data_IF_419675987657
#
_entry.id   IF_419675987657
#
_cell.length_a   1.000
_cell.length_b   1.000
_cell.length_c   1.000
_cell.angle_alpha   90.00
_cell.angle_beta   90.00
_cell.angle_gamma   90.00
#
_symmetry.space_group_name_H-M   'P 1'
#
loop_
_entity.id
_entity.type
_entity.pdbx_description
1 polymer ?
#
# COMPACT_ATOMS: atom_id res chain seq x y z
N UNK A 1 15.48 -1.53 -5.21
CA UNK A 1 14.38 -3.50 -4.84
C UNK A 1 13.77 -3.80 -5.68
N UNK A 2 13.44 -4.88 -5.53
CA UNK A 2 13.05 -5.51 -6.58
C UNK A 2 11.78 -6.92 -6.32
N UNK A 3 10.33 -6.51 -6.00
CA UNK A 3 9.32 -7.83 -6.05
C UNK A 3 9.13 -8.70 -7.06
N UNK A 4 9.05 -9.75 -7.27
CA UNK A 4 9.06 -10.68 -8.01
C UNK A 4 7.74 -11.66 -7.59
N UNK A 5 6.79 -11.96 -8.70
CA UNK A 5 5.54 -12.71 -8.17
C UNK A 5 5.62 -13.60 -9.68
N UNK A 6 6.04 -14.70 -8.72
CA UNK A 6 6.17 -16.08 -9.95
C UNK A 6 5.11 -16.91 -10.35
N UNK A 7 4.20 -17.59 -11.47
CA UNK A 7 3.77 -18.28 -11.29
C UNK A 7 2.35 -18.20 -10.12
N UNK A 8 1.77 -17.13 -9.89
CA UNK A 8 1.19 -17.10 -8.27
C UNK A 8 -0.48 -17.13 -8.45
N UNK A 9 -1.09 -18.34 -7.41
CA UNK A 9 -2.42 -18.67 -7.92
C UNK A 9 -2.77 -18.34 -6.37
N UNK A 10 -4.43 -18.01 -6.50
CA UNK A 10 -5.14 -18.33 -5.17
C UNK A 10 -6.45 -18.55 -5.46
N UNK A 11 -6.68 -19.63 -4.13
CA UNK A 11 -7.46 -20.28 -4.13
C UNK A 11 -8.76 -20.10 -2.62
N UNK A 12 -9.50 -20.02 -2.66
CA UNK A 12 -10.48 -20.20 -1.35
C UNK A 12 -11.08 -21.97 -1.10
N UNK A 13 -10.42 -22.78 -0.27
CA UNK A 13 -10.60 -24.23 0.01
C UNK A 13 -11.12 -24.76 -1.09
N UNK A 14 -12.17 -25.11 -1.60
CA UNK A 14 -12.06 -26.10 -2.78
C UNK A 14 -12.87 -25.00 -3.96
N UNK A 15 -13.21 -23.84 -3.64
CA UNK A 15 -13.42 -23.23 -4.91
C UNK A 15 -12.83 -23.15 -5.79
N UNK A 16 -13.49 -22.56 -7.06
CA UNK A 16 -12.69 -22.01 -8.28
C UNK A 16 -11.35 -21.04 -7.85
N UNK A 17 -10.39 -20.99 -8.44
CA UNK A 17 -9.38 -19.80 -7.86
C UNK A 17 -9.90 -18.60 -8.59
N UNK A 18 -9.75 -18.09 -7.65
CA UNK A 18 -9.75 -16.21 -7.75
C UNK A 18 -8.97 -15.72 -8.97
N UNK A 19 -7.49 -16.36 -9.38
CA UNK A 19 -6.69 -16.33 -10.38
C UNK A 19 -5.28 -17.36 -9.97
N UNK A 20 -4.88 -17.26 -11.49
CA UNK A 20 -4.16 -18.37 -11.50
C UNK A 20 -2.98 -17.97 -12.57
N UNK A 21 -1.35 -18.58 -11.74
CA UNK A 21 -0.27 -18.59 -12.90
C UNK A 21 0.00 -17.08 -12.83
N UNK A 22 -0.44 -15.64 -11.80
CA UNK A 22 -0.38 -14.47 -12.47
C UNK A 22 1.60 -14.53 -12.31
N UNK A 23 2.36 -13.58 -13.13
CA UNK A 23 3.91 -13.74 -12.95
C UNK A 23 3.91 -11.64 -13.27
N UNK A 24 4.32 -11.06 -12.72
CA UNK A 24 4.23 -9.54 -12.23
C UNK A 24 6.02 -9.50 -11.83
N UNK A 25 6.37 -8.33 -12.13
CA UNK A 25 8.01 -8.00 -11.16
C UNK A 25 7.72 -6.22 -11.36
N UNK A 26 8.04 -5.56 -10.29
CA UNK A 26 7.78 -4.41 -9.97
C UNK A 26 9.18 -4.08 -9.39
N UNK A 27 9.92 -2.89 -9.79
CA UNK A 27 11.18 -2.62 -9.68
C UNK A 27 11.22 -1.17 -8.69
N UNK A 28 11.68 -0.82 -7.89
CA UNK A 28 12.12 0.27 -6.88
C UNK A 28 11.87 1.96 -7.64
N UNK A 29 10.64 2.45 -7.61
CA UNK A 29 10.48 3.85 -8.60
C UNK A 29 9.04 3.52 -9.58
N UNK A 30 8.61 1.75 -9.78
CA UNK A 30 7.26 1.59 -10.86
C UNK A 30 6.46 2.32 -9.90
N UNK A 31 5.16 2.31 -10.93
CA UNK A 31 3.88 2.30 -10.74
C UNK A 31 3.33 1.43 -11.55
N UNK A 32 2.45 0.56 -10.72
CA UNK A 32 1.64 -0.34 -11.57
C UNK A 32 0.22 -0.26 -10.76
N UNK A 33 -0.52 0.08 -11.89
CA UNK A 33 -1.89 0.09 -11.72
C UNK A 33 -2.72 -1.52 -11.75
N UNK A 34 -3.91 -1.83 -11.55
CA UNK A 34 -4.57 -3.25 -11.27
C UNK A 34 -5.87 -2.93 -10.79
N UNK A 35 -6.64 -3.42 -12.16
CA UNK A 35 -7.58 -2.73 -12.37
C UNK A 35 -8.27 -4.30 -12.48
N UNK A 36 -9.95 -4.48 -12.13
CA UNK A 36 -10.82 -5.69 -12.66
C UNK A 36 -11.94 -5.82 -11.81
N UNK A 37 -13.02 -6.91 -12.48
CA UNK A 37 -14.28 -6.60 -11.78
C UNK A 37 -14.18 -6.98 -10.39
N UNK A 38 -15.34 -6.78 -9.33
CA UNK A 38 -15.53 -6.67 -8.41
C UNK A 38 -15.54 -8.17 -7.98
N UNK A 39 -14.76 -9.10 -6.79
CA UNK A 39 -14.41 -10.16 -6.35
C UNK A 39 -13.37 -11.11 -7.57
N UNK A 40 -12.43 -10.01 -8.36
CA UNK A 40 -11.38 -10.62 -8.91
C UNK A 40 -10.01 -11.19 -8.17
N UNK A 41 -10.21 -10.89 -6.60
CA UNK A 41 -9.47 -11.24 -6.03
C UNK A 41 -7.96 -10.00 -5.75
N UNK A 42 -8.37 -9.01 -6.42
CA UNK A 42 -7.66 -7.85 -6.09
C UNK A 42 -7.25 -7.45 -4.78
N UNK A 43 -7.64 -7.34 -4.06
CA UNK A 43 -7.54 -7.02 -2.06
C UNK A 43 -6.73 -8.05 -1.75
N UNK A 44 -6.77 -9.40 -2.40
CA UNK A 44 -5.95 -11.04 -1.74
C UNK A 44 -4.87 -10.71 -2.58
N UNK A 45 -4.92 -10.30 -3.68
CA UNK A 45 -3.45 -9.97 -4.50
C UNK A 45 -2.34 -9.41 -3.99
N UNK A 46 -3.04 -8.12 -2.95
CA UNK A 46 -2.18 -7.29 -2.48
C UNK A 46 -1.53 -7.44 -1.25
N UNK A 47 -2.24 -8.22 -0.37
CA UNK A 47 -2.04 -8.86 0.87
C UNK A 47 -0.93 -10.31 0.41
N UNK A 48 -0.77 -10.83 -0.24
CA UNK A 48 0.31 -12.03 -0.60
C UNK A 48 1.55 -11.39 -0.30
N UNK A 49 2.51 -10.34 -1.11
CA UNK A 49 3.48 -9.96 -0.95
C UNK A 49 4.21 -9.64 0.41
N UNK A 50 3.20 -8.92 0.92
CA UNK A 50 3.63 -8.88 2.53
C UNK A 50 3.00 -9.77 3.59
N UNK A 51 2.53 -11.10 3.28
CA UNK A 51 2.35 -12.10 4.08
C UNK A 51 1.32 -12.23 4.88
N UNK A 52 0.28 -10.87 4.51
CA UNK A 52 -1.13 -10.92 5.24
C UNK A 52 -2.01 -12.09 4.78
N UNK A 53 -1.62 -12.63 3.58
CA UNK A 53 -2.54 -14.05 3.35
C UNK A 53 -1.28 -14.61 2.46
N UNK A 54 -1.54 -16.27 2.73
CA UNK A 54 -0.48 -17.16 1.90
C UNK A 54 -0.77 -17.11 0.42
N UNK A 55 -0.18 -17.62 -0.78
CA UNK A 55 -0.65 -17.87 -2.10
C UNK A 55 -1.17 -19.89 -1.64
N UNK A 56 -1.98 -20.45 -2.76
CA UNK A 56 -1.97 -21.45 -2.86
C UNK A 56 -0.81 -21.83 -3.69
N UNK A 57 -0.32 -21.50 -4.55
CA UNK A 57 1.08 -22.06 -4.97
C UNK A 57 1.89 -20.85 -5.57
N UNK A 58 2.81 -21.08 -6.44
CA UNK A 58 3.80 -20.07 -6.47
C UNK A 58 4.63 -19.36 -5.71
N UNK A 59 5.75 -18.41 -6.27
CA UNK A 59 6.62 -17.67 -5.43
C UNK A 59 6.59 -16.05 -5.55
N UNK A 60 6.63 -15.75 -4.30
CA UNK A 60 6.91 -14.04 -4.22
C UNK A 60 8.27 -13.81 -3.49
N UNK A 61 9.50 -13.04 -4.22
CA UNK A 61 10.69 -13.17 -3.92
C UNK A 61 10.90 -11.25 -3.65
N UNK A 62 11.21 -11.39 -2.94
CA UNK A 62 12.16 -9.90 -2.60
C UNK A 62 13.38 -9.58 -2.47
N UNK A 63 14.13 -8.78 -3.59
CA UNK A 63 15.14 -8.83 -3.92
C UNK A 63 16.31 -10.33 -4.10
N UNK A 64 15.34 -10.85 -4.90
CA UNK A 64 15.83 -12.68 -5.13
C UNK A 64 15.61 -13.88 -3.96
N UNK A 65 15.33 -13.08 -2.79
CA UNK A 65 14.83 -13.81 -1.69
C UNK A 65 12.86 -14.10 -1.54
N UNK A 66 12.94 -15.36 -1.20
CA UNK A 66 11.67 -15.60 -1.36
C UNK A 66 11.13 -14.98 0.73
N UNK A 67 9.82 -14.16 0.07
CA UNK A 67 9.54 -13.66 1.21
C UNK A 67 8.82 -14.75 2.66
N UNK A 68 8.73 -16.17 2.38
CA UNK A 68 8.74 -16.50 3.26
C UNK A 68 9.88 -16.74 4.42
N UNK A 69 11.01 -16.08 3.78
CA UNK A 69 12.82 -16.42 4.82
C UNK A 69 12.59 -15.10 5.46
N UNK A 70 11.91 -13.71 5.32
CA UNK A 70 11.66 -12.68 5.54
C UNK A 70 11.56 -12.68 7.27
N UNK A 71 11.76 -12.22 8.23
CA UNK A 71 11.17 -11.95 9.23
C UNK A 71 9.86 -10.95 8.82
N UNK A 72 8.79 -11.56 9.31
CA UNK A 72 7.35 -11.01 8.76
C UNK A 72 7.30 -9.39 9.50
N UNK A 73 7.57 -8.67 10.33
CA UNK A 73 8.01 -7.42 10.84
C UNK A 73 8.74 -7.01 9.91
N UNK A 74 10.01 -6.84 9.31
CA UNK A 74 10.67 -6.23 8.40
C UNK A 74 10.19 -6.50 7.53
N UNK A 75 9.30 -7.61 6.78
CA UNK A 75 8.90 -7.51 5.62
C UNK A 75 7.91 -6.28 5.23
N UNK A 76 6.86 -6.59 6.34
CA UNK A 76 5.70 -4.85 6.21
C UNK A 76 6.52 -4.08 6.31
N UNK A 77 7.46 -4.17 6.87
CA UNK A 77 8.05 -2.56 6.57
C UNK A 77 8.22 -1.96 5.05
N UNK A 78 9.43 -3.17 4.94
CA UNK A 78 9.76 -3.14 3.41
C UNK A 78 8.64 -3.19 2.55
N UNK A 79 7.69 -3.54 2.75
CA UNK A 79 6.85 -3.22 1.67
C UNK A 79 5.68 -3.27 2.29
N UNK A 80 5.11 -2.10 2.54
CA UNK A 80 3.70 -1.28 3.21
C UNK A 80 2.43 -1.56 2.63
N UNK A 81 1.47 -1.83 3.25
CA UNK A 81 0.41 -2.23 3.09
C UNK A 81 -1.12 -0.87 3.32
N UNK A 82 -1.77 -0.61 2.53
CA UNK A 82 -2.81 0.41 2.99
C UNK A 82 -3.94 -0.42 2.29
N UNK A 83 -4.94 -0.47 3.07
CA UNK A 83 -6.41 -0.97 2.79
C UNK A 83 -7.34 -0.63 2.69
N UNK A 84 -8.05 -0.60 2.02
CA UNK A 84 -9.26 0.68 0.94
C UNK A 84 -10.07 0.77 3.00
N UNK A 85 -10.16 -0.05 3.66
CA UNK A 85 -10.92 1.03 4.93
C UNK A 85 -9.71 0.71 6.25
N UNK A 86 -9.56 1.88 6.54
CA UNK A 86 -8.52 2.17 7.31
C UNK A 86 -8.88 2.19 8.95
N UNK A 87 -8.17 1.26 9.26
CA UNK A 87 -8.20 0.49 10.63
C UNK A 87 -6.78 1.69 11.62
N UNK A 88 -7.89 2.51 12.23
CA UNK A 88 -7.20 3.25 13.61
C UNK A 88 -6.91 2.20 14.76
N UNK A 89 -5.80 2.37 15.51
CA UNK A 89 -5.67 1.78 16.94
C UNK A 89 -6.26 3.17 17.49
N UNK A 90 -6.47 2.12 19.02
CA UNK A 90 -7.09 2.88 19.77
C UNK A 90 -6.21 4.27 20.23
N UNK A 91 -6.32 5.23 21.22
CA UNK A 91 -5.79 6.14 21.15
C UNK A 91 -5.25 7.30 19.73
N UNK A 92 -4.63 8.40 20.10
CA UNK A 92 -4.34 9.53 19.37
C UNK A 92 -4.00 9.56 18.06
N UNK A 93 -4.06 10.69 17.30
CA UNK A 93 -3.16 10.44 15.98
C UNK A 93 -1.85 10.07 16.07
N UNK A 94 -0.87 10.72 16.94
CA UNK A 94 0.35 10.59 17.54
C UNK A 94 0.79 9.17 17.33
N UNK A 95 -0.01 8.49 18.00
CA UNK A 95 -0.19 7.39 18.26
C UNK A 95 -0.13 6.36 17.23
N UNK A 96 -1.23 6.30 16.86
CA UNK A 96 -1.33 5.86 15.35
C UNK A 96 -0.16 5.98 14.08
N UNK A 97 0.31 7.29 14.08
CA UNK A 97 1.24 7.44 13.48
C UNK A 97 2.58 6.95 13.70
N UNK A 98 2.88 7.08 14.80
CA UNK A 98 4.36 6.50 15.28
C UNK A 98 3.97 5.20 15.42
N UNK A 99 3.14 3.77 15.49
CA UNK A 99 2.90 3.07 15.82
C UNK A 99 3.86 1.82 14.85
N UNK A 100 4.26 2.27 14.19
CA UNK A 100 5.24 1.09 13.52
C UNK A 100 6.56 1.13 14.20
N UNK A 101 6.99 2.28 15.10
CA UNK A 101 8.24 2.41 15.95
C UNK A 101 7.78 1.51 17.53
N UNK A 102 6.39 1.54 17.56
CA UNK A 102 6.20 0.46 18.69
C UNK A 102 7.03 -0.87 18.50
N UNK A 103 6.67 -1.50 17.42
CA UNK A 103 7.53 -2.85 17.21
C UNK A 103 8.78 -3.23 17.01
N UNK A 104 9.25 -4.08 17.00
CA UNK A 104 10.55 -4.76 17.33
C UNK A 104 11.47 -3.89 16.15
N UNK A 105 10.81 -4.19 14.62
CA UNK A 105 11.71 -3.72 13.59
C UNK A 105 11.38 -2.26 13.62
N UNK A 106 10.72 -1.63 14.34
CA UNK A 106 11.01 -0.54 14.40
C UNK A 106 11.51 0.21 15.56
N UNK A 107 11.77 -0.35 16.51
CA UNK A 107 11.74 0.42 18.00
C UNK A 107 13.57 0.87 18.01
N UNK A 108 14.41 0.34 17.07
CA UNK A 108 15.94 0.76 16.70
C UNK A 108 16.18 2.11 15.77
N UNK A 109 14.91 2.38 15.73
CA UNK A 109 14.89 3.35 14.34
C UNK A 109 14.51 4.94 15.19
N UNK A 110 14.58 6.22 14.91
CA UNK A 110 14.72 7.29 15.50
C UNK A 110 12.92 7.67 15.20
N UNK A 111 12.15 7.97 15.90
CA UNK A 111 10.93 8.15 16.17
C UNK A 111 11.01 9.79 15.36
N UNK A 112 10.10 9.94 14.26
CA UNK A 112 9.76 11.90 13.89
C UNK A 112 9.51 12.41 14.75
N UNK A 113 10.22 13.75 15.33
CA UNK A 113 9.50 14.69 15.97
C UNK A 113 8.18 15.40 15.58
N UNK A 114 7.73 16.42 15.98
CA UNK A 114 6.56 16.68 16.07
C UNK A 114 6.69 17.34 14.71
N UNK A 115 7.16 18.36 14.01
CA UNK A 115 7.84 18.84 13.23
C UNK A 115 7.27 18.12 12.12
N UNK A 116 7.97 17.21 12.16
CA UNK A 116 7.89 16.22 11.56
C UNK A 116 6.42 15.56 11.02
N UNK A 117 5.50 15.34 11.95
CA UNK A 117 4.62 14.63 12.02
C UNK A 117 3.59 15.97 11.32
N UNK A 118 4.14 16.81 12.00
CA UNK A 118 2.36 18.34 11.71
C UNK A 118 3.20 18.38 10.06
N UNK A 119 3.92 18.19 9.74
CA UNK A 119 4.15 18.54 7.98
C UNK A 119 3.47 17.60 7.33
N UNK A 120 3.76 16.40 7.52
CA UNK A 120 2.94 15.62 6.85
C UNK A 120 1.40 16.02 6.91
N UNK A 121 1.00 16.09 8.49
CA UNK A 121 -0.38 16.23 8.12
C UNK A 121 -0.55 17.24 7.46
N UNK A 122 -0.01 18.63 7.35
CA UNK A 122 -0.12 19.65 5.93
C UNK A 122 -0.26 19.47 4.97
N UNK A 123 0.54 18.40 4.41
CA UNK A 123 1.24 18.01 3.32
C UNK A 123 -0.36 16.90 2.93
N UNK A 124 -0.95 16.51 3.66
CA UNK A 124 -1.78 15.53 3.23
C UNK A 124 -3.52 16.29 3.90
N UNK A 125 -3.38 18.02 3.75
CA UNK A 125 -4.75 18.94 4.44
C UNK A 125 -5.50 18.24 5.57
N UNK A 126 -4.28 17.76 6.43
CA UNK A 126 -4.69 17.54 7.62
C UNK A 126 -4.75 19.04 8.90
N UNK A 127 -4.79 19.72 8.29
CA UNK A 127 -4.29 20.69 9.35
C UNK A 127 -5.25 21.53 10.72
N UNK A 128 -6.53 20.77 10.18
CA UNK A 128 -8.22 20.76 10.79
C UNK A 128 -7.31 19.81 12.04
N UNK A 129 -6.52 18.40 11.94
CA UNK A 129 -5.99 17.60 12.50
C UNK A 129 -5.05 17.96 13.59
N UNK A 130 -5.16 17.80 15.24
CA UNK A 130 -4.07 17.69 16.24
C UNK A 130 -3.53 16.41 16.18
N UNK A 131 -1.97 16.29 16.76
CA UNK A 131 -1.50 15.02 16.76
C UNK A 131 -2.50 14.35 18.12
N UNK A 132 -2.94 15.28 19.32
CA UNK A 132 -3.43 14.56 19.99
C UNK A 132 -5.02 13.95 20.36
N UNK A 133 -5.48 14.34 18.59
CA UNK A 133 -7.06 14.15 18.56
C UNK A 133 -7.04 12.84 18.59
N UNK A 134 -8.18 12.21 19.36
CA UNK A 134 -8.45 10.59 19.32
C UNK A 134 -9.05 10.41 17.60
N UNK A 135 -7.78 9.27 17.18
CA UNK A 135 -8.02 8.97 15.75
C UNK A 135 -9.24 8.19 15.72
N UNK A 136 -10.17 7.74 16.84
CA UNK A 136 -11.19 7.17 16.26
C UNK A 136 -12.38 8.15 16.16
N UNK A 137 -12.36 9.37 16.39
CA UNK A 137 -13.27 10.47 16.04
C UNK A 137 -13.27 11.16 14.83
N UNK A 138 -12.09 10.96 14.06
CA UNK A 138 -11.78 11.14 12.49
C UNK A 138 -12.90 10.54 11.69
N UNK A 139 -12.78 11.41 10.35
CA UNK A 139 -13.60 11.22 9.75
C UNK A 139 -13.02 10.36 8.68
N UNK A 140 -13.80 9.33 7.16
CA UNK A 140 -12.87 8.16 6.88
C UNK A 140 -11.83 8.82 5.74
N UNK A 141 -12.04 9.79 5.23
CA UNK A 141 -11.09 10.42 4.56
C UNK A 141 -9.85 11.19 5.55
N UNK A 142 -10.16 11.41 6.98
CA UNK A 142 -9.08 12.21 7.55
C UNK A 142 -8.48 10.58 8.13
N UNK A 143 -8.91 9.07 8.24
CA UNK A 143 -8.08 8.10 8.66
C UNK A 143 -7.57 7.41 7.23
N UNK A 144 -7.86 7.71 6.54
CA UNK A 144 -7.55 6.91 4.76
C UNK A 144 -5.75 7.74 4.98
N UNK A 145 -5.83 9.38 4.99
CA UNK A 145 -4.48 9.83 4.97
C UNK A 145 -3.40 9.70 6.06
N UNK A 146 -3.90 9.65 7.52
CA UNK A 146 -3.48 9.27 8.11
C UNK A 146 -2.64 8.29 8.01
N UNK A 147 -3.55 6.52 8.07
CA UNK A 147 -3.07 5.32 7.11
C UNK A 147 -1.67 5.43 6.28
N UNK A 148 -2.60 6.12 5.45
CA UNK A 148 -0.90 6.07 4.31
C UNK A 148 0.58 6.70 4.73
N UNK A 149 0.31 8.16 5.61
CA UNK A 149 1.09 8.61 6.23
C UNK A 149 2.02 7.72 7.41
N UNK A 150 1.02 6.89 8.01
CA UNK A 150 1.74 6.15 8.61
C UNK A 150 2.31 4.96 8.18
N UNK A 151 1.48 4.39 6.81
CA UNK A 151 2.67 3.54 5.68
C UNK A 151 4.49 4.32 5.40
N UNK A 152 3.84 5.57 5.16
CA UNK A 152 4.97 6.65 4.41
C UNK A 152 5.90 6.56 5.92
N UNK A 153 5.49 6.36 7.06
CA UNK A 153 6.90 6.51 7.83
C UNK A 153 7.38 5.58 8.21
N UNK A 154 7.29 3.97 7.85
CA UNK A 154 7.87 3.28 7.86
C UNK A 154 8.89 2.84 6.85
N UNK A 155 9.24 4.14 6.03
CA UNK A 155 9.82 4.37 4.76
C UNK A 155 10.33 2.86 3.85
N UNK A 156 8.51 2.69 3.08
CA UNK A 156 9.11 1.70 2.67
C UNK A 156 9.53 1.45 1.39
N UNK A 157 10.31 0.15 1.04
CA UNK A 157 10.80 0.34 -0.49
C UNK A 157 9.54 -0.47 -1.07
N UNK A 158 8.63 -0.59 -1.05
CA UNK A 158 7.26 -1.07 -1.83
C UNK A 158 5.87 -0.37 -1.28
N UNK A 159 5.10 0.22 -1.87
CA UNK A 159 3.80 0.57 -1.07
C UNK A 159 2.60 -0.02 -2.03
N UNK A 160 1.61 -1.05 -1.14
CA UNK A 160 0.55 -1.65 -2.03
C UNK A 160 -0.48 -0.81 -1.42
N UNK A 161 -1.29 -0.54 -2.74
CA UNK A 161 -2.33 0.36 -2.51
C UNK A 161 -3.83 -0.50 -2.55
N UNK A 162 -4.45 -0.80 -1.43
CA UNK A 162 -6.09 -1.26 -2.17
C UNK A 162 -7.01 -0.04 -1.88
N UNK A 163 -7.30 0.16 -3.13
CA UNK A 163 -8.24 1.80 -3.17
C UNK A 163 -7.51 2.61 -2.86
N UNK A 164 -6.74 3.77 -2.78
CA UNK A 164 -6.26 4.25 -1.29
C UNK A 164 -7.16 5.89 -1.65
N UNK A 165 -7.91 5.51 -2.61
CA UNK A 165 -8.87 7.64 -2.98
C UNK A 165 -10.08 6.85 -2.42
N UNK A 166 -10.43 6.19 -2.20
CA UNK A 166 -12.47 5.46 -2.93
C UNK A 166 -12.97 6.41 -1.97
N UNK A 167 -12.66 6.81 -0.51
CA UNK A 167 -13.64 7.37 0.30
C UNK A 167 -13.39 9.14 0.12
N UNK A 168 -12.39 9.49 -0.86
CA UNK A 168 -11.94 10.97 -0.64
C UNK A 168 -12.53 11.97 -1.25
N UNK A 169 -12.41 12.93 -1.16
CA UNK A 169 -13.30 14.64 -1.63
C UNK A 169 -12.09 14.66 -2.59
N UNK A 170 -12.99 15.04 -4.20
CA UNK A 170 -11.77 15.53 -4.87
C UNK A 170 -10.68 16.05 -4.65
N UNK A 171 -10.40 17.07 -4.21
CA UNK A 171 -9.42 17.72 -3.52
C UNK A 171 -8.46 16.74 -2.81
N UNK A 172 -8.86 16.04 -1.59
CA UNK A 172 -7.90 14.94 -0.83
C UNK A 172 -7.32 14.10 -1.82
N UNK A 173 -8.20 13.76 -2.74
CA UNK A 173 -8.21 12.66 -3.72
C UNK A 173 -7.02 13.07 -4.39
N UNK A 174 -6.71 14.46 -5.45
CA UNK A 174 -5.66 14.85 -6.26
C UNK A 174 -4.61 14.72 -5.05
N UNK A 175 -4.18 15.65 -4.34
CA UNK A 175 -3.53 15.27 -3.11
C UNK A 175 -2.86 14.25 -2.84
N UNK A 176 -3.28 12.79 -2.71
CA UNK A 176 -3.04 11.56 -2.58
C UNK A 176 -2.28 11.19 -3.83
N UNK A 177 -3.08 10.96 -4.29
CA UNK A 177 -3.03 10.51 -6.10
C UNK A 177 -1.19 11.81 -6.55
N UNK A 178 -1.24 12.81 -6.19
CA UNK A 178 0.03 13.44 -6.93
C UNK A 178 1.18 12.91 -5.94
N UNK A 179 0.87 12.77 -4.12
CA UNK A 179 1.47 12.41 -3.81
C UNK A 179 2.54 11.00 -3.38
N UNK A 180 1.35 9.79 -3.99
CA UNK A 180 1.86 8.66 -4.68
C UNK A 180 3.12 8.54 -6.21
N UNK A 181 2.59 9.51 -6.72
CA UNK A 181 3.42 9.36 -7.93
C UNK A 181 4.46 10.04 -7.65
N UNK A 182 4.90 11.21 -6.09
CA UNK A 182 5.88 11.84 -6.22
C UNK A 182 6.84 10.63 -5.56
N UNK A 183 6.18 9.68 -4.66
CA UNK A 183 6.52 8.77 -4.07
C UNK A 183 7.36 7.63 -4.95
N UNK A 184 7.10 7.77 -6.16
CA UNK A 184 7.92 6.42 -7.10
C UNK A 184 8.70 7.27 -7.95
N UNK A 185 8.89 8.58 -7.87
CA UNK A 185 9.42 9.32 -8.88
C UNK A 185 10.75 10.14 -7.84
N UNK A 186 10.06 10.65 -6.80
CA UNK A 186 11.52 11.41 -6.45
C UNK A 186 12.15 9.96 -5.09
N UNK A 187 11.09 9.36 -4.52
CA UNK A 187 11.68 8.66 -3.71
C UNK A 187 11.96 7.31 -3.96
N UNK A 188 12.05 6.76 -4.93
CA UNK A 188 11.83 5.56 -5.92
C UNK A 188 11.16 4.39 -4.64
N UNK A 189 10.04 4.80 -4.44
CA UNK A 189 9.09 3.56 -3.99
C UNK A 189 8.73 2.69 -5.25
N UNK A 190 8.45 1.73 -4.75
CA UNK A 190 7.38 1.31 -6.51
C UNK A 190 6.19 1.17 -5.27
N UNK A 191 5.53 1.55 -6.72
CA UNK A 191 3.66 1.51 -6.36
C UNK A 191 2.91 0.55 -6.89
N UNK A 192 2.25 -0.52 -6.14
CA UNK A 192 1.19 -1.26 -6.62
C UNK A 192 -0.10 -0.84 -5.92
N UNK A 193 -0.78 -0.40 -7.29
CA UNK A 193 -2.32 0.19 -6.67
C UNK A 193 -2.95 -0.67 -7.20
N UNK A 194 -4.40 -1.23 -6.62
CA UNK A 194 -5.29 -1.62 -7.16
C UNK A 194 -6.70 -0.52 -6.93
N UNK A 195 -7.63 -0.31 -8.20
CA UNK A 195 -8.57 0.74 -7.92
C UNK A 195 -9.29 0.22 -9.17
N UNK A 196 -10.28 0.61 -8.97
CA UNK A 196 -11.96 1.02 -10.07
C UNK A 196 -12.67 1.91 -9.94
N UNK A 197 -11.28 2.93 -10.30
CA UNK A 197 -11.40 4.24 -10.36
C UNK A 197 -10.82 4.49 -11.83
N UNK A 198 -11.41 5.13 -12.67
CA UNK A 198 -10.47 6.33 -13.63
C UNK A 198 -9.30 6.72 -13.20
N UNK A 199 -8.47 6.24 -13.16
CA UNK A 199 -7.09 7.38 -12.77
C UNK A 199 -5.89 7.00 -13.46
N UNK A 200 -5.37 8.44 -14.16
CA UNK A 200 -4.68 8.31 -15.03
C UNK A 200 -2.93 8.97 -14.34
N UNK A 201 -1.68 8.25 -13.94
CA UNK A 201 -1.20 9.46 -13.37
C UNK A 201 -0.53 10.65 -14.39
N UNK A 202 -0.33 11.57 -13.97
CA UNK A 202 0.11 12.60 -15.14
C UNK A 202 1.51 12.82 -15.13
N UNK A 203 2.21 12.58 -13.78
CA UNK A 203 3.93 12.55 -13.91
C UNK A 203 4.65 11.33 -13.75
N UNK A 204 3.88 10.36 -13.57
CA UNK A 204 4.52 8.87 -13.91
C UNK A 204 4.29 8.51 -15.20
N UNK A 205 5.25 7.48 -15.89
CA UNK A 205 4.71 6.27 -16.34
C UNK A 205 3.87 5.06 -15.48
N UNK A 206 2.93 5.00 -15.93
CA UNK A 206 1.95 3.83 -15.23
C UNK A 206 2.11 2.16 -15.96
N UNK A 207 2.48 1.18 -15.70
CA UNK A 207 2.32 0.33 -16.23
C UNK A 207 0.72 -0.13 -15.39
N UNK A 208 -0.19 -1.37 -16.61
CA UNK A 208 -1.51 -1.34 -16.00
C UNK A 208 -1.80 -2.58 -16.27
N UNK A 209 -3.00 -3.36 -15.64
CA UNK A 209 -2.72 -4.61 -15.73
C UNK A 209 -4.18 -4.67 -15.25
N UNK A 210 -4.91 -5.76 -16.06
CA UNK A 210 -6.37 -6.39 -15.71
C UNK A 210 -5.84 -7.39 -14.82
N UNK A 211 -6.77 -7.63 -13.71
CA UNK A 211 -6.80 -8.98 -12.71
C UNK A 211 -8.01 -9.49 -13.62
N UNK A 212 -8.25 -10.66 -14.04
CA UNK A 212 -9.14 -11.64 -14.16
C UNK A 212 -9.29 -12.83 -14.92
N UNK A 213 -9.25 -13.69 -13.77
CA UNK A 213 -8.95 -15.28 -13.91
C UNK A 213 -7.22 -14.99 -13.68
N UNK A 214 -6.57 -14.31 -14.20
CA UNK A 214 -5.14 -14.55 -14.27
C UNK A 214 -4.87 -13.19 -14.40
N UNK A 215 -3.67 -12.02 -14.70
CA UNK A 215 -2.79 -11.08 -15.20
C UNK A 215 -2.66 -10.52 -16.15
N UNK A 216 -3.00 -9.10 -16.89
CA UNK A 216 -3.06 -9.22 -18.13
C UNK A 216 -2.23 -8.00 -18.13
N UNK A 217 -1.46 -7.51 -19.19
CA UNK A 217 -1.16 -5.77 -19.22
C UNK A 217 -1.82 -5.56 -20.26
N UNK A 218 -2.27 -4.22 -19.92
CA UNK A 218 -3.20 -3.37 -20.90
C UNK A 218 -2.70 -2.30 -21.41
N UNK A 219 -2.74 -2.05 -22.53
CA UNK A 219 -2.34 -0.99 -23.28
C UNK A 219 -3.07 0.11 -22.24
N UNK A 220 -2.54 1.29 -22.52
CA UNK A 220 -2.43 2.53 -21.91
C UNK A 220 -3.69 3.12 -22.97
#
# INVERSE_FOLDING_TARGET
MRLEIKNLSLRYGTKKPLFQRVDLTVDSGDFVLIHGPSGSGKSSFLRLPNRLQEPSSGDILLDGSPVSRHNVTDLRRMVGYVQQTPAMAGGSVRTNLTLSFTFKAGREREQPDEDRLRGFLDDFLLQDVDLDDDAETLSVGQKQRIALIRALLSEPGFLLCDEPTSALDPESKSVVETWLERLALEQNIGIVQVTHLDFTPVRVRARRYRLDDGLQEVSA
#
